data_IF_632358179271
#
_entry.id   IF_632358179271
#
_cell.length_a   1.000
_cell.length_b   1.000
_cell.length_c   1.000
_cell.angle_alpha   90.00
_cell.angle_beta   90.00
_cell.angle_gamma   90.00
#
_symmetry.space_group_name_H-M   'P 1'
#
loop_
_entity.id
_entity.type
_entity.pdbx_description
1 polymer ?
#
# COMPACT_ATOMS: atom_id res chain seq x y z
N UNK A 1 -6.49 -2.95 6.08
CA UNK A 1 -5.52 -4.12 7.04
C UNK A 1 -4.55 -3.12 8.02
N UNK A 2 -3.57 -1.73 7.42
CA UNK A 2 -2.96 -1.10 7.91
C UNK A 2 -3.76 -1.01 9.87
N UNK A 3 -4.92 -0.32 9.84
CA UNK A 3 -5.18 -0.59 10.73
C UNK A 3 -5.24 -1.65 11.97
N UNK A 4 -6.13 -2.66 11.20
CA UNK A 4 -6.23 -3.37 12.12
C UNK A 4 -4.56 -4.26 12.58
N UNK A 5 -3.69 -3.80 11.77
CA UNK A 5 -2.12 -3.64 12.32
C UNK A 5 -1.96 -3.33 13.82
N UNK A 6 -2.56 -1.75 13.44
CA UNK A 6 -1.71 -0.96 14.58
C UNK A 6 -2.75 -1.42 15.68
N UNK A 7 -4.31 -1.87 15.80
CA UNK A 7 -4.75 -2.45 17.09
C UNK A 7 -4.39 -3.70 17.46
N UNK A 8 -2.92 -4.32 16.72
CA UNK A 8 -2.47 -5.62 17.26
C UNK A 8 -1.02 -4.61 18.18
N UNK A 9 -1.12 -3.57 18.01
CA UNK A 9 0.34 -3.00 19.23
C UNK A 9 1.35 -3.22 17.99
N UNK A 10 1.05 -2.94 16.74
CA UNK A 10 2.48 -2.74 15.24
C UNK A 10 2.75 -1.52 14.89
N UNK A 11 3.91 -1.07 14.58
CA UNK A 11 3.55 0.26 13.97
C UNK A 11 3.62 -0.40 12.20
N UNK A 12 2.62 0.14 11.48
CA UNK A 12 2.73 -0.46 10.28
C UNK A 12 3.41 0.43 9.49
N UNK A 13 4.00 0.43 8.22
CA UNK A 13 4.79 0.88 7.66
C UNK A 13 4.31 0.65 5.98
N UNK A 14 4.03 1.32 5.31
CA UNK A 14 3.23 1.27 4.15
C UNK A 14 4.08 2.18 3.13
N UNK A 15 4.69 1.06 1.75
CA UNK A 15 5.31 1.39 0.70
C UNK A 15 4.69 1.91 -0.07
N UNK A 16 4.94 2.50 -0.93
CA UNK A 16 4.03 2.82 -2.45
C UNK A 16 4.20 2.00 -3.23
N UNK A 17 3.07 1.46 -4.12
CA UNK A 17 3.37 0.57 -5.17
C UNK A 17 4.68 1.11 -6.15
N UNK A 18 4.87 2.26 -6.42
CA UNK A 18 5.86 2.55 -7.31
C UNK A 18 7.24 2.99 -7.11
N UNK A 19 7.17 2.75 -5.83
CA UNK A 19 8.88 2.53 -5.13
C UNK A 19 9.34 1.12 -4.85
N UNK A 20 8.14 -0.10 -5.33
CA UNK A 20 8.41 -1.41 -5.22
C UNK A 20 8.58 -1.80 -6.48
N UNK A 21 8.07 -0.97 -7.28
CA UNK A 21 7.65 -1.68 -8.81
C UNK A 21 9.30 -1.61 -9.92
N UNK A 22 10.31 -1.14 -9.33
CA UNK A 22 11.41 -0.91 -9.97
C UNK A 22 11.98 -2.72 -9.18
N UNK A 23 12.14 -3.07 -8.10
CA UNK A 23 12.34 -4.50 -7.97
C UNK A 23 11.65 -5.80 -7.92
N UNK A 24 10.48 -5.35 -8.37
CA UNK A 24 9.82 -6.97 -9.41
C UNK A 24 10.73 -7.57 -10.37
N UNK A 25 11.01 -8.81 -10.04
CA UNK A 25 12.46 -9.36 -11.52
C UNK A 25 11.39 -10.18 -12.53
N UNK A 26 10.30 -10.51 -12.23
CA UNK A 26 9.61 -11.41 -13.36
C UNK A 26 7.89 -11.29 -12.86
N UNK A 27 7.05 -11.85 -14.05
CA UNK A 27 5.89 -11.75 -13.40
C UNK A 27 5.16 -12.12 -12.40
N UNK A 28 3.94 -11.17 -11.78
CA UNK A 28 3.67 -10.91 -10.70
C UNK A 28 3.02 -12.18 -10.38
N UNK A 29 3.78 -12.61 -8.97
CA UNK A 29 3.83 -14.11 -7.45
C UNK A 29 4.11 -13.11 -6.61
N UNK A 30 3.28 -13.60 -5.50
CA UNK A 30 3.10 -13.30 -4.06
C UNK A 30 4.46 -13.53 -3.73
N UNK A 31 5.49 -13.85 -3.95
CA UNK A 31 6.96 -14.69 -3.54
C UNK A 31 7.68 -13.34 -4.18
N UNK A 32 7.92 -12.96 -5.52
CA UNK A 32 8.67 -12.33 -6.15
C UNK A 32 7.91 -10.62 -5.36
N UNK A 33 6.52 -10.51 -5.27
CA UNK A 33 6.01 -9.25 -4.46
C UNK A 33 7.08 -9.07 -2.92
N UNK A 34 6.82 -10.23 -2.45
CA UNK A 34 7.20 -10.22 -1.31
C UNK A 34 8.76 -9.55 -0.59
N UNK A 35 9.57 -10.29 -1.95
CA UNK A 35 11.48 -10.66 -2.15
C UNK A 35 11.43 -8.66 -2.72
N UNK A 36 11.02 -8.18 -3.41
CA UNK A 36 10.54 -6.78 -3.93
C UNK A 36 10.05 -5.73 -2.82
N UNK A 37 9.20 -6.16 -2.18
CA UNK A 37 8.65 -4.92 -1.17
C UNK A 37 10.21 -5.28 0.09
N UNK A 38 10.76 -6.56 0.35
CA UNK A 38 11.88 -6.57 1.77
C UNK A 38 12.86 -5.54 0.79
N UNK A 39 13.73 -5.84 -0.15
CA UNK A 39 14.55 -4.70 -1.08
C UNK A 39 14.59 -3.73 -1.08
N UNK A 40 13.05 -2.86 -1.49
CA UNK A 40 12.64 -1.67 -1.44
C UNK A 40 12.56 -1.20 0.01
N UNK A 41 11.83 -2.47 1.24
CA UNK A 41 12.13 -1.47 2.68
C UNK A 41 13.80 -1.59 2.97
N UNK A 42 14.62 -2.46 2.55
CA UNK A 42 15.93 -2.04 2.93
C UNK A 42 16.67 -0.85 2.36
N UNK A 43 16.34 -0.02 1.55
CA UNK A 43 16.77 0.93 0.81
C UNK A 43 16.98 2.21 1.95
N UNK A 44 18.13 3.32 1.96
CA UNK A 44 18.34 3.52 3.09
C UNK A 44 17.76 4.89 2.45
N UNK A 45 17.51 5.09 1.56
CA UNK A 45 16.59 6.31 0.89
C UNK A 45 15.11 6.23 0.83
N UNK A 46 14.75 4.72 1.07
CA UNK A 46 12.95 4.58 1.37
C UNK A 46 12.60 5.42 2.44
N UNK A 47 10.76 6.00 1.55
CA UNK A 47 9.91 6.77 1.87
C UNK A 47 8.58 5.76 1.92
N UNK A 48 8.87 5.80 3.48
CA UNK A 48 6.92 5.56 3.95
C UNK A 48 5.60 6.38 3.52
N UNK A 49 4.38 5.83 3.29
CA UNK A 49 3.50 6.64 3.59
C UNK A 49 2.86 6.52 5.17
N UNK A 50 1.88 7.46 5.27
CA UNK A 50 0.93 7.47 6.08
C UNK A 50 -0.18 6.71 5.87
N UNK A 51 -0.77 5.47 6.50
CA UNK A 51 -2.46 4.87 6.45
C UNK A 51 -3.12 5.73 6.45
N UNK A 52 -4.44 5.82 5.06
CA UNK A 52 -5.54 6.30 5.26
C UNK A 52 -6.08 6.87 5.93
N UNK A 53 -6.45 8.13 6.64
CA UNK A 53 -7.78 7.90 8.12
C UNK A 53 -8.88 7.25 7.39
N UNK A 54 -9.51 7.43 8.10
CA UNK A 54 -11.18 6.60 8.49
C UNK A 54 -11.81 7.57 7.46
N UNK A 55 -11.98 8.53 7.34
CA UNK A 55 -12.91 9.46 6.30
C UNK A 55 -12.04 9.85 4.93
N UNK A 56 -10.67 9.60 4.51
CA UNK A 56 -10.43 9.53 3.49
C UNK A 56 -10.66 7.87 2.68
N UNK A 57 -10.92 7.35 3.66
CA UNK A 57 -11.60 5.67 2.85
C UNK A 57 -12.65 5.93 2.81
N UNK A 58 -13.55 6.83 3.55
CA UNK A 58 -14.84 7.31 2.93
C UNK A 58 -15.28 7.58 2.21
N UNK A 59 -14.56 8.87 1.88
CA UNK A 59 -14.82 9.81 0.50
C UNK A 59 -14.37 9.30 -0.21
N UNK A 60 -13.24 8.30 -0.33
CA UNK A 60 -12.56 7.39 -1.75
C UNK A 60 -13.74 6.58 -2.18
N UNK A 61 -14.77 5.83 -0.98
CA UNK A 61 -15.66 4.60 -1.37
C UNK A 61 -16.59 5.75 -2.14
N UNK A 62 -17.23 6.67 -1.64
CA UNK A 62 -17.97 7.86 -1.94
C UNK A 62 -17.70 7.84 -3.56
N UNK A 63 -16.47 8.43 -3.79
CA UNK A 63 -16.14 8.79 -5.29
C UNK A 63 -16.05 7.37 -6.29
N UNK A 64 -16.14 6.47 -5.36
CA UNK A 64 -16.42 5.51 -6.48
C UNK A 64 -17.30 4.52 -7.21
N UNK A 65 -18.67 4.94 -6.00
CA UNK A 65 -20.18 5.05 -5.92
C UNK A 65 -20.44 5.65 -6.99
N UNK A 66 -20.46 7.02 -7.00
CA UNK A 66 -20.39 7.93 -7.95
C UNK A 66 -20.02 7.59 -9.51
N UNK A 67 -18.71 7.43 -9.14
CA UNK A 67 -18.02 7.22 -10.83
C UNK A 67 -18.83 5.79 -11.64
N UNK A 68 -19.16 5.00 -10.67
CA UNK A 68 -20.16 3.97 -11.32
C UNK A 68 -21.59 4.32 -11.40
N UNK A 69 -22.13 5.60 -11.02
CA UNK A 69 -23.26 5.63 -11.75
C UNK A 69 -23.69 6.68 -12.90
N UNK A 70 -22.74 7.28 -12.96
CA UNK A 70 -21.95 8.31 -14.56
C UNK A 70 -21.49 7.80 -15.56
N UNK A 71 -21.53 6.05 -15.34
CA UNK A 71 -21.15 5.20 -16.72
C UNK A 71 -22.58 5.54 -17.35
#
# INVERSE_FOLDING_TARGET
>A
MAHRIADLGHEPKLISPQFVRPFVKSNKNDFVDAEAICEAASRPSMRFVKPRTQDQQAMAALHRVRDALIM
#
